data_IF_408718736358
#
_entry.id   IF_408718736358
#
_cell.length_a   1.000
_cell.length_b   1.000
_cell.length_c   1.000
_cell.angle_alpha   90.00
_cell.angle_beta   90.00
_cell.angle_gamma   90.00
#
_symmetry.space_group_name_H-M   'P 1'
#
loop_
_entity.id
_entity.type
_entity.pdbx_description
1 polymer ?
#
# COMPACT_ATOMS: atom_id res chain seq x y z
N UNK A 1 10.31 -11.19 1.02
CA UNK A 1 8.97 -10.47 1.43
C UNK A 1 9.32 -10.33 2.98
N UNK A 2 8.80 -9.36 3.79
CA UNK A 2 8.87 -8.24 5.21
C UNK A 2 6.95 -8.65 5.11
N UNK A 3 7.21 -9.04 6.48
CA UNK A 3 5.05 -8.42 6.79
C UNK A 3 5.55 -7.01 7.79
N UNK A 4 5.12 -5.78 7.60
CA UNK A 4 4.93 -4.88 8.77
C UNK A 4 3.49 -4.85 9.28
N UNK A 5 3.67 -5.01 10.22
CA UNK A 5 2.57 -4.92 11.37
C UNK A 5 2.19 -3.55 11.01
N UNK A 6 0.31 -3.08 10.94
CA UNK A 6 -0.15 -2.10 11.29
C UNK A 6 -0.59 -1.64 12.45
N UNK A 7 0.19 -0.48 13.02
CA UNK A 7 -0.27 0.07 13.92
C UNK A 7 -1.44 1.11 14.11
N UNK A 8 -2.77 0.89 14.82
CA UNK A 8 -3.98 1.60 14.21
C UNK A 8 -4.75 2.12 15.30
N UNK A 9 -4.63 3.66 15.29
CA UNK A 9 -5.90 3.83 16.75
C UNK A 9 -6.90 3.94 16.83
N UNK A 10 -7.45 3.43 18.02
CA UNK A 10 -8.91 3.18 18.28
C UNK A 10 -10.15 3.98 16.82
N UNK A 11 -9.54 4.62 16.27
CA UNK A 11 -11.27 5.00 15.27
C UNK A 11 -10.50 4.79 13.69
N UNK A 12 -9.27 3.89 13.94
CA UNK A 12 -8.61 3.64 12.63
C UNK A 12 -8.45 4.57 11.43
N UNK A 13 -8.57 5.75 11.77
CA UNK A 13 -7.89 7.35 10.87
C UNK A 13 -6.49 7.17 11.09
N UNK A 14 -5.69 6.46 11.66
CA UNK A 14 -4.48 6.66 11.52
C UNK A 14 -3.96 5.03 11.73
N UNK A 15 -3.08 4.68 10.69
CA UNK A 15 -2.82 3.45 10.42
C UNK A 15 -1.16 3.62 9.60
N UNK A 16 -0.25 2.84 10.74
CA UNK A 16 0.81 3.66 10.86
C UNK A 16 1.90 1.95 10.49
N UNK A 17 3.22 2.31 10.26
CA UNK A 17 4.24 1.22 9.91
C UNK A 17 5.23 1.68 10.23
N UNK A 18 6.28 0.56 10.71
CA UNK A 18 7.52 0.73 10.89
C UNK A 18 8.50 0.04 9.66
N UNK A 19 8.81 1.57 8.31
CA UNK A 19 9.42 1.15 7.51
C UNK A 19 10.92 1.51 7.54
N UNK A 20 12.06 1.65 6.92
CA UNK A 20 13.01 2.05 6.69
C UNK A 20 13.34 3.38 6.62
N UNK A 21 11.98 4.37 6.50
CA UNK A 21 12.30 5.86 6.65
C UNK A 21 11.57 6.20 8.31
N UNK A 22 11.44 4.93 8.88
CA UNK A 22 11.16 5.32 10.42
C UNK A 22 9.45 4.94 10.31
N UNK A 23 8.86 5.33 11.14
CA UNK A 23 7.24 5.32 11.26
C UNK A 23 6.41 6.02 10.18
N UNK A 24 6.09 5.32 9.31
CA UNK A 24 5.24 6.35 7.96
C UNK A 24 3.34 5.42 8.28
N UNK A 25 2.69 6.82 7.86
CA UNK A 25 1.39 6.82 7.36
C UNK A 25 1.11 5.84 6.60
N UNK A 26 0.79 3.74 6.91
CA UNK A 26 0.20 3.47 5.16
C UNK A 26 -0.69 3.75 4.30
N UNK A 27 -1.90 4.84 4.84
CA UNK A 27 -2.75 5.56 4.04
C UNK A 27 -1.99 6.00 2.56
N UNK A 28 -0.44 6.89 3.02
CA UNK A 28 -0.35 7.79 2.31
C UNK A 28 1.30 7.18 1.57
N UNK A 29 1.92 6.43 2.38
CA UNK A 29 3.07 6.42 2.33
C UNK A 29 3.50 4.73 1.43
N UNK A 30 2.39 4.10 2.17
CA UNK A 30 2.74 2.58 1.24
C UNK A 30 1.79 2.56 0.22
N UNK A 31 0.63 3.25 0.13
CA UNK A 31 -0.30 3.36 -1.28
C UNK A 31 0.50 3.77 -2.71
N UNK A 32 1.58 4.59 -2.32
CA UNK A 32 2.68 4.79 -3.02
C UNK A 32 3.74 4.84 -3.36
N UNK A 33 4.20 3.30 -2.91
CA UNK A 33 5.47 2.79 -2.50
C UNK A 33 5.48 1.41 -3.30
N UNK A 34 6.23 1.34 -4.36
CA UNK A 34 6.32 0.30 -5.14
C UNK A 34 7.02 -1.36 -4.37
N UNK A 35 7.27 -0.98 -3.26
CA UNK A 35 7.39 -1.94 -2.36
C UNK A 35 6.37 -2.71 -2.07
N UNK A 36 5.43 -2.36 -1.78
CA UNK A 36 3.91 -2.28 -0.36
C UNK A 36 3.34 -3.18 -1.46
N UNK A 37 3.67 -4.68 -1.80
CA UNK A 37 2.63 -5.59 -2.44
C UNK A 37 1.08 -5.73 -2.41
N UNK A 38 1.05 -5.49 -0.92
CA UNK A 38 -0.12 -6.60 -0.63
C UNK A 38 -0.21 -6.21 0.71
N UNK A 39 -1.77 -6.22 1.38
CA UNK A 39 -2.11 -5.57 2.50
C UNK A 39 -2.58 -7.23 3.08
N UNK A 40 -2.10 -7.72 4.06
CA UNK A 40 -2.60 -8.31 5.03
C UNK A 40 -4.16 -8.23 5.70
N UNK A 41 -4.71 -9.03 5.78
CA UNK A 41 -6.20 -9.01 6.66
C UNK A 41 -7.20 -10.38 6.70
N UNK A 42 -6.75 -10.08 8.27
CA UNK A 42 -7.04 -11.60 8.77
C UNK A 42 -5.57 -13.33 8.32
N UNK A 43 -5.96 -14.17 7.78
CA UNK A 43 -5.31 -14.91 7.08
C UNK A 43 -4.50 -15.05 5.87
N UNK A 44 -5.44 -13.61 5.06
CA UNK A 44 -5.78 -13.69 3.70
C UNK A 44 -3.99 -12.36 2.91
N UNK A 45 -3.60 -12.59 2.32
CA UNK A 45 -3.41 -11.38 1.52
C UNK A 45 -3.74 -11.07 0.25
N UNK A 46 -4.10 -9.58 0.34
CA UNK A 46 -4.73 -8.90 -0.84
C UNK A 46 -3.84 -8.02 -1.18
N UNK A 47 -3.05 -8.65 -3.19
CA UNK A 47 -2.85 -7.25 -3.59
C UNK A 47 -2.71 -6.30 -3.67
N UNK A 48 -2.06 -5.05 -3.75
CA UNK A 48 -2.22 -3.44 -4.02
C UNK A 48 -3.10 -3.27 -5.32
N UNK A 49 -3.87 -2.47 -5.11
CA UNK A 49 -5.04 -1.92 -6.31
C UNK A 49 -4.10 -1.45 -6.89
N UNK A 50 -3.46 -0.57 -6.71
CA UNK A 50 -2.34 0.13 -7.51
C UNK A 50 -1.36 -0.47 -8.47
N UNK A 51 -1.49 -1.75 -8.18
CA UNK A 51 -0.22 -2.30 -8.81
C UNK A 51 -1.19 -2.88 -10.20
N UNK A 52 -2.45 -3.58 -10.22
CA UNK A 52 -3.37 -3.66 -11.31
C UNK A 52 -3.56 -2.08 -12.17
N UNK A 53 -3.78 -1.10 -11.76
CA UNK A 53 -3.92 0.13 -12.27
C UNK A 53 -2.75 0.41 -13.45
N UNK A 54 -1.49 -0.05 -12.14
CA UNK A 54 -0.40 0.80 -13.15
C UNK A 54 0.06 -0.35 -14.75
N UNK A 55 -0.50 -1.34 -14.70
CA UNK A 55 -0.33 -2.13 -15.23
C UNK A 55 -1.44 -1.98 -16.51
N UNK A 56 -2.61 -1.41 -16.18
CA UNK A 56 -3.69 -0.80 -17.10
C UNK A 56 -2.75 0.39 -17.48
N UNK A 57 -2.76 1.38 -17.17
CA UNK A 57 -2.14 2.57 -17.67
C UNK A 57 -0.95 2.23 -18.90
N UNK A 58 -0.05 1.39 -18.24
CA UNK A 58 0.55 1.31 -19.47
C UNK A 58 0.49 0.59 -20.62
N UNK A 59 -0.97 0.16 -20.34
CA UNK A 59 -1.66 -0.20 -22.01
C UNK A 59 -2.55 0.37 -22.25
N UNK A 60 -2.55 1.93 -21.74
CA UNK A 60 -3.20 3.20 -22.55
C UNK A 60 -4.55 3.49 -22.36
N UNK A 61 -5.12 2.76 -20.76
CA UNK A 61 -6.56 2.97 -20.55
C UNK A 61 -6.92 3.32 -19.17
N UNK A 62 -7.01 4.49 -18.98
CA UNK A 62 -7.65 5.50 -17.99
C UNK A 62 -6.95 5.64 -16.83
N UNK A 63 -6.38 6.47 -16.68
CA UNK A 63 -5.45 7.40 -15.33
C UNK A 63 -6.69 7.50 -13.92
N UNK A 64 -7.23 8.82 -14.26
CA UNK A 64 -7.46 9.18 -13.14
C UNK A 64 -8.73 8.31 -12.22
N UNK A 65 -10.04 7.99 -12.72
CA UNK A 65 -10.89 7.29 -12.01
C UNK A 65 -10.54 5.82 -11.42
N UNK A 66 -9.32 5.08 -12.22
CA UNK A 66 -8.60 4.27 -11.92
C UNK A 66 -7.83 3.74 -10.64
N UNK A 67 -7.34 4.98 -10.93
CA UNK A 67 -6.45 5.45 -9.46
C UNK A 67 -7.05 6.16 -8.22
N UNK A 68 -8.31 6.64 -8.32
CA UNK A 68 -8.88 6.83 -7.71
C UNK A 68 -9.60 5.57 -6.86
N UNK A 69 -10.37 4.84 -7.83
CA UNK A 69 -11.11 3.44 -7.01
C UNK A 69 -9.85 2.62 -6.30
N UNK A 70 -8.30 2.36 -7.05
CA UNK A 70 -7.66 2.05 -6.21
C UNK A 70 -7.47 2.04 -5.07
N UNK A 71 -7.22 3.77 -4.99
CA UNK A 71 -6.84 4.39 -3.46
C UNK A 71 -8.16 3.66 -2.48
N UNK A 72 -9.52 4.38 -2.62
CA UNK A 72 -10.54 3.83 -2.28
C UNK A 72 -10.29 2.09 -1.48
N UNK A 73 -10.05 1.52 -2.61
CA UNK A 73 -10.00 0.42 -2.09
C UNK A 73 -8.67 -0.16 -1.27
N UNK A 74 -8.08 0.18 -1.29
CA UNK A 74 -6.37 0.38 -0.17
C UNK A 74 -6.54 0.89 0.75
N UNK A 75 -7.11 2.40 1.03
CA UNK A 75 -7.66 2.22 2.23
C UNK A 75 -8.73 1.42 3.33
N UNK A 76 -9.78 0.55 2.22
CA UNK A 76 -10.69 -0.12 2.59
C UNK A 76 -9.63 -1.05 3.32
N UNK A 77 -8.79 -1.38 2.69
CA UNK A 77 -8.15 -2.83 2.92
C UNK A 77 -6.88 -2.43 4.33
N UNK A 78 -6.58 -1.41 4.17
CA UNK A 78 -5.86 -0.61 5.57
C UNK A 78 -6.62 -0.78 6.36
N UNK A 79 -7.91 0.01 6.48
CA UNK A 79 -8.98 -0.18 7.69
C UNK A 79 -9.28 -1.85 8.34
N UNK A 80 -9.25 -2.76 7.58
CA UNK A 80 -9.48 -4.26 7.93
C UNK A 80 -8.26 -4.60 8.08
N UNK A 81 -7.25 -4.44 7.32
CA UNK A 81 -5.93 -5.14 6.97
C UNK A 81 -5.13 -5.19 9.08
N UNK A 82 -3.98 -6.08 9.45
CA UNK A 82 -3.39 -5.89 10.06
C UNK A 82 -1.89 -5.97 9.88
N UNK A 83 -1.49 -6.55 8.25
CA UNK A 83 0.01 -6.13 7.98
C UNK A 83 0.05 -5.95 6.36
N UNK A 84 1.24 -4.55 6.08
CA UNK A 84 1.27 -4.99 5.10
C UNK A 84 2.93 -5.97 4.38
N UNK A 85 2.56 -6.84 3.30
CA UNK A 85 3.77 -7.02 2.99
C UNK A 85 4.35 -6.34 1.79
N UNK A 86 5.43 -6.05 2.45
CA UNK A 86 6.69 -5.32 1.40
C UNK A 86 7.72 -6.31 0.97
N UNK A 87 8.22 -5.81 -0.06
CA UNK A 87 9.17 -6.27 -0.82
C UNK A 87 10.40 -5.96 -0.46
N UNK A 88 11.07 -4.33 -0.06
CA UNK A 88 11.98 -4.11 0.63
C UNK A 88 12.68 -5.01 1.15
N UNK A 89 13.99 -5.77 0.68
CA UNK A 89 14.66 -6.66 1.55
C UNK A 89 15.81 -5.83 2.18
N UNK A 90 16.31 -4.80 1.22
CA UNK A 90 17.22 -3.75 1.76
C UNK A 90 17.39 -3.03 2.63
N UNK A 91 16.33 -2.23 3.06
CA UNK A 91 16.04 -1.15 4.13
C UNK A 91 16.18 0.04 3.15
N UNK A 92 15.78 0.01 1.23
CA UNK A 92 15.90 1.30 0.59
C UNK A 92 14.78 2.18 0.90
N UNK A 93 13.82 1.49 1.42
CA UNK A 93 12.71 2.85 2.17
C UNK A 93 11.72 3.48 0.58
N UNK A 94 11.32 4.25 1.02
CA UNK A 94 10.34 4.41 -0.17
C UNK A 94 10.61 4.73 -1.18
N UNK A 95 9.92 4.25 -2.09
CA UNK A 95 10.22 4.59 -3.64
C UNK A 95 9.22 4.48 -4.30
N UNK A 96 8.76 5.64 -4.82
CA UNK A 96 7.53 6.24 -5.77
C UNK A 96 7.49 4.91 -6.62
N UNK A 97 5.74 4.80 -6.60
CA UNK A 97 5.15 3.61 -7.79
C UNK A 97 4.86 4.02 -8.49
N UNK A 98 4.58 5.95 -9.21
CA UNK A 98 4.22 6.19 -9.75
C UNK A 98 5.44 7.57 -9.92
N UNK A 99 6.15 7.03 -11.09
CA UNK A 99 7.45 8.22 -11.68
C UNK A 99 6.51 8.85 -12.91
N UNK A 100 5.78 10.44 -12.02
CA UNK A 100 4.99 11.27 -13.52
C UNK A 100 6.65 11.98 -13.72
#
# INVERSE_FOLDING_TARGET
>A
MKTLPLSKDAGGNRAMVDCADGEVSAYRHCAFCEYCKGVRVGPRVYPTPQEQVLNDVKRGAAADEALMNAALQFNQMIRDGNAIECADQENQGFKPRYRL
#
